data_IF_146520018887
#
_entry.id   IF_146520018887
#
_cell.length_a   1.000
_cell.length_b   1.000
_cell.length_c   1.000
_cell.angle_alpha   90.00
_cell.angle_beta   90.00
_cell.angle_gamma   90.00
#
_symmetry.space_group_name_H-M   'P 1'
#
loop_
_entity.id
_entity.type
_entity.pdbx_description
1 polymer ?
#
# COMPACT_ATOMS: atom_id res chain seq x y z
N UNK A 1 4.34 10.54 17.10
CA UNK A 1 3.75 12.13 16.58
C UNK A 1 2.70 12.40 17.09
N UNK A 2 2.96 13.65 17.56
CA UNK A 2 1.69 14.10 18.70
C UNK A 2 0.86 15.02 17.15
N UNK A 3 -0.28 15.17 16.50
CA UNK A 3 -0.96 15.91 15.78
C UNK A 3 -1.50 16.79 16.18
N UNK A 4 -1.34 18.27 15.77
CA UNK A 4 -2.12 19.46 16.48
C UNK A 4 -3.67 19.33 15.76
N UNK A 5 -3.76 18.79 14.81
CA UNK A 5 -5.11 18.54 14.53
C UNK A 5 -5.81 17.89 15.10
N UNK A 6 -6.94 17.77 15.42
CA UNK A 6 -8.36 16.89 15.90
C UNK A 6 -9.06 16.90 15.13
N UNK A 7 -9.01 15.15 14.44
CA UNK A 7 -9.35 14.80 13.92
C UNK A 7 -9.77 13.24 13.84
N UNK A 8 -10.83 12.52 13.35
CA UNK A 8 -11.24 11.65 13.41
C UNK A 8 -11.44 10.55 12.35
N UNK A 9 -10.85 9.75 12.12
CA UNK A 9 -10.68 8.59 10.79
C UNK A 9 -11.04 7.28 11.30
N UNK A 10 -12.38 7.14 10.20
CA UNK A 10 -13.16 5.87 10.75
C UNK A 10 -13.32 5.54 9.36
N UNK A 11 -13.93 3.81 9.39
CA UNK A 11 -14.37 3.16 8.06
C UNK A 11 -16.02 3.01 8.22
N UNK A 12 -16.81 3.81 9.28
CA UNK A 12 -18.47 3.42 9.46
C UNK A 12 -18.73 4.61 8.08
N UNK A 13 -19.27 3.93 7.08
CA UNK A 13 -20.19 4.36 6.06
C UNK A 13 -21.21 5.21 6.44
N UNK A 14 -22.08 5.16 7.26
CA UNK A 14 -23.07 5.96 7.61
C UNK A 14 -22.63 7.18 7.93
N UNK A 15 -21.68 7.88 8.04
CA UNK A 15 -21.11 8.88 8.25
C UNK A 15 -20.48 9.59 6.72
N UNK A 16 -20.62 8.75 5.64
CA UNK A 16 -19.93 9.34 4.74
C UNK A 16 -20.91 10.15 4.24
N UNK A 17 -22.29 11.04 4.11
CA UNK A 17 -22.82 12.08 3.89
C UNK A 17 -21.97 13.13 4.48
N UNK A 18 -21.46 13.18 5.97
CA UNK A 18 -21.07 14.16 7.00
C UNK A 18 -19.76 14.56 6.70
N UNK A 19 -18.78 13.61 6.47
CA UNK A 19 -17.31 13.17 6.27
C UNK A 19 -16.79 14.59 5.34
N UNK A 20 -15.70 15.23 6.14
CA UNK A 20 -14.95 16.73 5.18
C UNK A 20 -14.14 16.05 4.40
N UNK A 21 -13.36 15.00 4.49
CA UNK A 21 -12.62 13.84 3.39
C UNK A 21 -13.28 12.37 2.92
N UNK A 22 -13.13 11.71 1.82
CA UNK A 22 -13.58 10.86 1.85
C UNK A 22 -12.44 9.71 1.06
N UNK A 23 -11.92 8.46 1.50
CA UNK A 23 -10.72 8.06 0.81
C UNK A 23 -11.42 6.97 -0.25
N UNK A 24 -10.77 6.39 -1.60
CA UNK A 24 -11.40 5.91 -2.29
C UNK A 24 -10.34 4.89 -2.62
N UNK A 25 -10.37 4.07 -1.92
CA UNK A 25 -9.17 2.66 -2.78
C UNK A 25 -9.30 2.35 -4.21
N UNK A 26 -8.78 2.44 -4.88
CA UNK A 26 -8.52 1.43 -6.25
C UNK A 26 -9.15 0.41 -6.25
N UNK A 27 -9.82 -0.19 -7.02
CA UNK A 27 -10.40 -1.40 -7.08
C UNK A 27 -9.17 -2.27 -7.45
N UNK A 28 -9.58 -3.16 -6.72
CA UNK A 28 -8.16 -4.48 -6.88
C UNK A 28 -8.35 -5.49 -8.33
N UNK A 29 -7.92 -5.51 -8.86
CA UNK A 29 -8.08 -6.75 -10.13
C UNK A 29 -9.05 -7.47 -9.61
N UNK A 30 -10.64 -8.00 -10.07
CA UNK A 30 -10.99 -9.43 -9.97
C UNK A 30 -10.44 -10.36 -10.82
N UNK A 31 -9.92 -11.83 -10.58
CA UNK A 31 -9.90 -12.67 -11.29
C UNK A 31 -11.03 -13.60 -11.93
N UNK A 32 -11.15 -13.15 -13.08
CA UNK A 32 -12.37 -14.24 -13.72
C UNK A 32 -11.75 -15.48 -14.54
N UNK A 33 -12.32 -16.21 -14.55
CA UNK A 33 -12.00 -17.37 -14.86
C UNK A 33 -12.72 -17.64 -16.43
N UNK A 34 -12.66 -17.65 -18.04
CA UNK A 34 -13.43 -18.25 -18.74
C UNK A 34 -12.33 -18.99 -19.30
N UNK A 35 -12.96 -20.24 -19.17
CA UNK A 35 -12.31 -21.87 -19.46
C UNK A 35 -11.07 -21.92 -18.70
N UNK A 36 -9.93 -22.11 -19.52
CA UNK A 36 -8.45 -22.00 -18.80
C UNK A 36 -7.83 -21.24 -19.33
N UNK A 37 -8.51 -20.21 -19.66
CA UNK A 37 -7.87 -18.53 -19.74
C UNK A 37 -8.46 -17.86 -18.32
N UNK A 38 -7.30 -17.14 -17.96
CA UNK A 38 -7.20 -16.48 -16.31
C UNK A 38 -7.71 -14.94 -17.65
N UNK A 39 -8.94 -14.62 -17.80
CA UNK A 39 -9.10 -13.04 -18.25
C UNK A 39 -8.91 -12.15 -17.04
N UNK A 40 -8.33 -11.36 -17.04
CA UNK A 40 -8.33 -10.25 -16.48
C UNK A 40 -9.31 -9.22 -15.96
N UNK A 41 -10.76 -8.94 -15.79
CA UNK A 41 -11.67 -7.90 -16.18
C UNK A 41 -11.40 -7.26 -15.06
N UNK A 42 -10.55 -5.72 -15.10
CA UNK A 42 -10.06 -5.09 -15.24
C UNK A 42 -11.20 -3.73 -14.29
N UNK A 43 -12.72 -4.52 -14.30
CA UNK A 43 -13.98 -3.56 -15.15
C UNK A 43 -14.95 -3.62 -14.11
N UNK A 44 -15.32 -4.40 -13.41
CA UNK A 44 -16.55 -5.42 -13.19
C UNK A 44 -17.05 -4.57 -11.27
N UNK A 45 -16.18 -3.64 -10.84
CA UNK A 45 -16.70 -3.49 -9.47
C UNK A 45 -17.02 -1.54 -8.91
N UNK A 46 -16.55 -1.35 -10.49
CA UNK A 46 -16.49 0.43 -10.85
C UNK A 46 -17.85 0.60 -10.66
N UNK A 47 -19.04 -0.43 -10.37
CA UNK A 47 -20.55 0.20 -9.41
C UNK A 47 -20.80 0.60 -8.65
N UNK A 48 -19.77 0.80 -7.28
CA UNK A 48 -19.83 1.42 -6.33
C UNK A 48 -19.65 2.81 -6.22
N UNK A 49 -18.54 3.04 -7.12
CA UNK A 49 -17.80 4.49 -7.55
C UNK A 49 -18.97 5.77 -7.74
N UNK A 50 -19.20 6.99 -6.84
CA UNK A 50 -19.76 7.76 -7.52
C UNK A 50 -19.42 8.62 -8.89
N UNK A 51 -20.57 8.30 -10.03
CA UNK A 51 -20.42 8.29 -11.63
C UNK A 51 -20.39 10.17 -11.50
N UNK A 52 -20.72 10.87 -10.60
CA UNK A 52 -20.39 11.95 -10.90
C UNK A 52 -20.34 12.89 -9.15
N UNK A 53 -19.72 14.01 -9.09
CA UNK A 53 -18.70 14.98 -8.39
C UNK A 53 -20.62 15.62 -7.90
N UNK A 54 -21.23 16.10 -7.42
CA UNK A 54 -22.34 16.80 -6.91
C UNK A 54 -21.73 17.96 -6.62
N UNK A 55 -22.28 19.38 -5.71
CA UNK A 55 -22.27 20.30 -5.92
C UNK A 55 -21.85 20.05 -4.29
N UNK A 56 -21.14 19.00 -3.71
CA UNK A 56 -20.76 18.32 -2.19
C UNK A 56 -19.47 19.17 -1.76
N UNK A 57 -19.18 20.19 -1.30
CA UNK A 57 -17.73 20.66 -0.88
C UNK A 57 -16.67 19.61 -0.62
N UNK A 58 -17.29 18.36 -0.26
CA UNK A 58 -16.74 17.05 0.34
C UNK A 58 -15.06 16.63 -0.43
N UNK A 59 -13.79 16.81 0.39
CA UNK A 59 -12.96 16.89 -0.67
C UNK A 59 -12.63 15.33 -1.07
N UNK A 60 -12.06 14.59 -2.16
CA UNK A 60 -11.78 13.04 -2.22
C UNK A 60 -10.41 13.25 -2.51
N UNK A 61 -10.45 11.86 -2.14
CA UNK A 61 -8.53 11.69 -2.21
C UNK A 61 -8.86 9.57 -3.11
N UNK A 62 -7.86 9.90 -3.85
CA UNK A 62 -7.72 8.67 -4.36
C UNK A 62 -6.14 8.67 -3.46
N UNK A 63 -6.85 6.58 -3.55
CA UNK A 63 -5.89 6.04 -2.23
C UNK A 63 -5.22 4.65 -3.13
N UNK A 64 -4.14 4.33 -3.57
CA UNK A 64 -3.59 3.06 -4.23
C UNK A 64 -2.13 2.94 -3.90
N UNK A 65 -2.10 1.56 -2.79
CA UNK A 65 -0.80 0.96 -2.69
C UNK A 65 -0.36 0.17 -3.61
N UNK A 66 -1.06 -0.43 -4.37
CA UNK A 66 -0.59 -1.67 -5.53
C UNK A 66 -0.07 -0.76 -6.99
N UNK A 67 1.31 -1.10 -7.15
CA UNK A 67 2.20 -1.03 -7.88
C UNK A 67 1.23 -1.36 -9.27
N UNK A 68 0.96 -0.35 -10.63
CA UNK A 68 0.26 -0.07 -11.93
C UNK A 68 -0.16 -1.58 -12.18
N UNK A 69 -1.69 -1.41 -11.93
CA UNK A 69 -2.50 -2.34 -12.42
C UNK A 69 -2.28 -2.01 -13.57
N UNK A 70 -2.86 -3.16 -14.30
CA UNK A 70 -2.71 -2.61 -15.98
C UNK A 70 -3.67 -2.00 -16.33
N UNK A 71 -4.85 -1.94 -15.52
CA UNK A 71 -5.99 -1.31 -15.85
C UNK A 71 -5.63 0.13 -15.07
N UNK A 72 -4.56 0.33 -14.52
CA UNK A 72 -4.42 2.31 -13.76
C UNK A 72 -3.86 2.61 -15.42
N UNK A 73 -3.69 2.62 -16.71
CA UNK A 73 -3.63 2.82 -17.64
C UNK A 73 -4.20 4.75 -17.69
N UNK A 74 -3.49 5.21 -18.26
CA UNK A 74 -4.40 7.11 -18.33
C UNK A 74 -5.54 6.82 -18.61
N UNK A 75 -5.75 5.96 -20.05
CA UNK A 75 -7.22 5.90 -20.44
C UNK A 75 -8.22 5.15 -19.71
N UNK A 76 -8.03 4.11 -19.01
CA UNK A 76 -8.74 3.56 -17.85
C UNK A 76 -9.56 4.40 -16.72
N UNK A 77 -9.14 5.78 -16.42
CA UNK A 77 -9.02 6.35 -15.35
C UNK A 77 -9.40 7.75 -15.91
N UNK A 78 -9.99 7.88 -17.05
CA UNK A 78 -10.64 9.53 -17.93
C UNK A 78 -12.10 9.51 -17.35
N UNK A 79 -12.47 8.24 -16.72
CA UNK A 79 -13.95 8.52 -16.20
C UNK A 79 -14.27 9.35 -14.82
N UNK A 80 -12.94 9.69 -13.93
CA UNK A 80 -12.41 9.66 -12.91
C UNK A 80 -12.16 11.01 -12.61
N UNK A 81 -11.27 11.99 -14.02
CA UNK A 81 -10.70 12.85 -14.19
C UNK A 81 -10.80 14.02 -13.12
N UNK A 82 -12.09 14.52 -12.98
CA UNK A 82 -12.98 15.51 -11.95
C UNK A 82 -13.40 15.15 -10.82
N UNK A 83 -12.87 13.57 -10.30
CA UNK A 83 -13.36 13.14 -8.98
C UNK A 83 -12.99 13.32 -7.61
N UNK A 84 -11.36 13.65 -8.78
CA UNK A 84 -10.34 13.85 -6.99
C UNK A 84 -9.75 14.84 -6.82
N UNK A 85 -9.78 15.29 -5.52
CA UNK A 85 -8.79 16.39 -5.02
C UNK A 85 -7.60 16.10 -5.00
N UNK A 86 -7.41 15.14 -4.47
CA UNK A 86 -6.06 14.86 -3.93
C UNK A 86 -5.47 13.06 -3.91
N UNK A 87 -4.25 12.29 -3.94
CA UNK A 87 -4.28 11.42 -4.63
C UNK A 87 -2.50 11.04 -3.39
N UNK A 88 -3.19 9.44 -2.62
CA UNK A 88 -2.39 8.72 -1.30
C UNK A 88 -1.48 7.54 -2.31
N UNK A 89 -0.94 7.73 -2.68
CA UNK A 89 0.44 6.34 -3.64
C UNK A 89 1.46 6.22 -3.13
N UNK A 90 2.00 5.10 -3.77
CA UNK A 90 3.30 4.68 -3.83
C UNK A 90 3.81 5.63 -4.80
N UNK A 91 4.05 6.41 -5.54
CA UNK A 91 4.22 7.17 -6.47
C UNK A 91 4.83 8.01 -5.87
N UNK A 92 6.25 9.34 -6.17
CA UNK A 92 6.69 9.83 -5.09
C UNK A 92 6.52 11.40 -5.56
N UNK A 93 5.49 11.62 -6.26
CA UNK A 93 4.68 12.72 -6.52
C UNK A 93 3.09 13.10 -6.21
N UNK A 94 2.60 11.88 -5.42
CA UNK A 94 1.35 11.80 -4.68
C UNK A 94 1.44 13.32 -3.59
N UNK A 95 0.32 13.25 -3.60
CA UNK A 95 0.05 14.46 -2.30
C UNK A 95 0.22 14.29 -1.01
N UNK A 96 0.22 12.63 -0.67
CA UNK A 96 0.79 11.98 0.21
C UNK A 96 1.52 10.72 -0.30
N UNK A 97 2.76 10.83 -0.32
CA UNK A 97 4.06 9.46 -0.65
C UNK A 97 3.29 8.56 0.46
N UNK A 98 2.89 7.27 0.20
CA UNK A 98 2.80 6.28 1.19
C UNK A 98 3.34 5.33 0.41
N UNK A 99 4.77 4.51 0.97
CA UNK A 99 5.34 3.68 -0.05
C UNK A 99 5.12 2.38 0.74
N UNK A 100 5.53 1.25 0.37
CA UNK A 100 5.48 0.15 0.91
C UNK A 100 6.82 0.13 2.14
N UNK A 101 7.42 1.08 2.39
CA UNK A 101 8.18 0.93 2.95
C UNK A 101 9.41 2.43 3.02
N UNK A 102 10.36 2.64 3.41
CA UNK A 102 11.17 3.33 3.12
C UNK A 102 12.63 2.58 3.64
N UNK A 103 13.84 3.34 2.82
CA UNK A 103 15.09 3.09 3.16
C UNK A 103 15.72 4.13 4.33
N UNK A 104 16.38 3.46 5.43
CA UNK A 104 17.07 4.48 6.63
C UNK A 104 17.86 4.05 6.29
N UNK A 105 19.22 5.12 6.07
CA UNK A 105 20.62 5.23 6.51
C UNK A 105 21.00 4.19 7.73
N UNK A 106 21.73 2.95 7.16
CA UNK A 106 21.96 2.04 8.82
C UNK A 106 23.39 3.04 9.52
N UNK A 107 23.53 2.76 10.56
CA UNK A 107 24.54 2.88 11.56
C UNK A 107 26.12 2.88 10.46
N UNK A 108 26.94 3.78 10.06
CA UNK A 108 27.86 2.83 9.55
C UNK A 108 28.77 2.14 10.17
N UNK A 109 29.33 0.94 9.52
CA UNK A 109 29.67 -0.47 9.57
C UNK A 109 31.09 -0.21 10.95
N UNK A 110 31.32 0.24 11.91
CA UNK A 110 32.08 0.37 12.83
C UNK A 110 31.70 -0.63 14.11
N UNK A 111 30.37 -1.42 14.16
CA UNK A 111 29.81 -2.39 15.54
C UNK A 111 29.21 -3.50 15.50
N UNK A 112 28.41 -3.26 13.73
CA UNK A 112 26.95 -3.95 13.64
C UNK A 112 26.97 -5.10 12.69
N UNK A 113 27.28 -6.47 13.12
CA UNK A 113 26.98 -7.19 12.09
C UNK A 113 25.65 -7.74 10.94
N UNK A 114 25.86 -8.24 9.84
CA UNK A 114 24.44 -8.75 9.39
C UNK A 114 23.03 -9.13 10.38
N UNK A 115 23.86 -10.40 11.15
CA UNK A 115 22.74 -10.68 11.89
C UNK A 115 22.40 -9.58 13.01
N UNK A 116 23.15 -9.10 14.04
CA UNK A 116 22.59 -7.73 14.66
C UNK A 116 21.74 -6.85 13.93
N UNK A 117 22.09 -6.48 12.93
CA UNK A 117 21.13 -5.84 11.95
C UNK A 117 19.66 -6.52 11.65
N UNK A 118 19.76 -7.90 11.28
CA UNK A 118 18.29 -8.52 10.89
C UNK A 118 17.68 -8.36 12.53
N UNK A 119 17.97 -8.95 13.53
CA UNK A 119 17.87 -8.88 14.68
C UNK A 119 17.22 -7.50 15.59
N UNK A 120 17.63 -6.13 14.75
CA UNK A 120 17.00 -5.29 15.26
C UNK A 120 15.65 -4.90 14.21
N UNK A 121 15.59 -5.27 12.96
CA UNK A 121 14.23 -4.83 12.41
C UNK A 121 13.16 -6.22 12.75
N UNK A 122 13.73 -7.67 12.53
CA UNK A 122 12.86 -8.42 12.13
C UNK A 122 12.33 -9.09 13.90
N UNK A 123 11.57 -9.12 14.27
CA UNK A 123 11.01 -10.07 15.59
C UNK A 123 12.09 -11.41 15.30
N UNK A 124 12.76 -12.13 16.45
CA UNK A 124 13.55 -12.99 16.55
C UNK A 124 12.62 -13.79 16.46
N UNK A 125 13.39 -15.35 15.85
CA UNK A 125 13.28 -16.46 15.31
C UNK A 125 11.78 -16.22 14.27
N UNK A 126 11.57 -15.26 13.21
CA UNK A 126 10.57 -14.67 12.29
C UNK A 126 11.46 -15.42 10.50
N UNK A 127 12.81 -15.28 10.95
CA UNK A 127 13.43 -14.88 9.57
C UNK A 127 14.99 -16.19 9.88
N UNK A 128 15.32 -16.64 8.29
CA UNK A 128 16.17 -17.81 7.96
C UNK A 128 17.23 -16.54 7.26
N UNK A 129 18.54 -16.88 8.57
CA UNK A 129 19.96 -15.75 8.32
C UNK A 129 20.85 -16.32 7.25
N UNK A 130 21.02 -16.24 5.42
CA UNK A 130 21.49 -17.35 4.33
C UNK A 130 22.63 -17.84 5.13
N UNK A 131 23.80 -16.54 5.88
CA UNK A 131 24.92 -17.00 6.21
C UNK A 131 25.21 -17.74 7.66
N UNK A 132 23.84 -18.36 8.12
CA UNK A 132 24.13 -19.13 9.02
C UNK A 132 24.22 -20.71 8.49
N UNK A 133 23.80 -20.79 6.79
CA UNK A 133 24.44 -22.08 6.37
C UNK A 133 25.72 -22.16 5.80
N UNK A 134 26.60 -23.32 5.82
CA UNK A 134 27.67 -23.51 5.13
C UNK A 134 27.88 -23.60 3.71
N UNK A 135 26.48 -23.67 3.36
CA UNK A 135 26.33 -23.67 1.74
C UNK A 135 24.88 -23.36 0.97
N UNK A 136 24.77 -22.66 -0.26
CA UNK A 136 23.59 -22.29 -0.41
C UNK A 136 22.76 -23.85 -0.47
N UNK A 137 23.36 -24.70 -0.66
CA UNK A 137 23.18 -26.66 -1.14
C UNK A 137 22.19 -26.69 0.34
N UNK A 138 23.26 -26.48 1.72
CA UNK A 138 22.74 -26.46 2.88
C UNK A 138 20.98 -26.31 3.44
N UNK A 139 21.42 -24.67 2.91
CA UNK A 139 20.11 -23.54 3.19
C UNK A 139 18.60 -24.52 2.30
N UNK A 140 18.89 -25.27 1.19
CA UNK A 140 18.06 -25.75 0.58
C UNK A 140 17.73 -26.96 0.77
N UNK A 141 18.32 -28.13 1.44
CA UNK A 141 18.34 -29.20 2.18
C UNK A 141 17.27 -28.99 3.31
N UNK A 142 17.34 -27.83 4.09
CA UNK A 142 16.76 -27.67 5.59
C UNK A 142 15.26 -26.67 4.76
N UNK A 143 15.59 -25.73 4.15
CA UNK A 143 13.60 -24.87 3.39
C UNK A 143 13.14 -26.26 2.88
N UNK A 144 13.94 -27.36 2.10
CA UNK A 144 12.60 -28.73 1.61
C UNK A 144 12.00 -29.41 3.05
N UNK A 145 13.49 -29.27 4.42
CA UNK A 145 12.66 -29.95 5.43
C UNK A 145 11.90 -29.53 6.33
N UNK A 146 11.83 -28.22 6.25
CA UNK A 146 10.83 -27.24 6.72
C UNK A 146 9.30 -27.15 5.82
N UNK A 147 9.40 -27.07 4.84
CA UNK A 147 7.88 -26.88 3.89
C UNK A 147 7.21 -27.93 3.98
N UNK A 148 8.17 -29.25 4.32
CA UNK A 148 7.35 -30.78 4.68
C UNK A 148 6.87 -30.83 6.50
N UNK A 149 7.54 -29.83 7.36
CA UNK A 149 7.43 -29.97 8.48
C UNK A 149 6.27 -28.73 9.25
N UNK A 150 4.78 -28.61 8.95
CA UNK A 150 4.24 -28.27 9.21
C UNK A 150 4.15 -27.47 10.55
N UNK A 151 4.53 -28.30 11.65
CA UNK A 151 5.02 -27.69 13.40
C UNK A 151 6.42 -26.37 13.00
N UNK A 152 7.73 -27.00 12.70
CA UNK A 152 8.43 -26.60 12.28
C UNK A 152 8.63 -25.12 11.95
N UNK A 153 7.55 -25.53 10.61
CA UNK A 153 7.29 -24.05 9.47
C UNK A 153 6.50 -22.74 10.76
N UNK A 154 5.77 -23.78 11.51
CA UNK A 154 4.57 -22.64 12.12
C UNK A 154 5.79 -21.96 13.17
N UNK A 155 6.85 -22.27 13.74
CA UNK A 155 7.76 -21.89 14.52
C UNK A 155 7.74 -20.71 14.09
N UNK A 156 8.27 -20.49 13.11
CA UNK A 156 8.48 -19.13 12.34
C UNK A 156 7.36 -17.76 12.12
N UNK A 157 6.33 -18.32 12.91
CA UNK A 157 4.95 -17.52 12.91
C UNK A 157 4.73 -17.27 14.39
N UNK A 158 5.63 -17.90 14.96
CA UNK A 158 5.38 -17.59 16.54
C UNK A 158 5.12 -16.14 17.23
N UNK A 159 6.22 -15.35 16.35
CA UNK A 159 6.30 -13.96 17.02
C UNK A 159 4.93 -12.70 16.61
N UNK A 160 4.02 -13.40 16.20
CA UNK A 160 2.82 -12.76 15.93
C UNK A 160 1.78 -12.77 17.14
N UNK A 161 2.29 -14.01 17.80
CA UNK A 161 1.79 -13.49 19.40
C UNK A 161 1.73 -12.42 19.66
N UNK A 162 3.28 -12.10 20.23
CA UNK A 162 3.94 -11.13 20.57
C UNK A 162 4.50 -9.62 20.04
N UNK A 163 4.29 -9.48 18.46
CA UNK A 163 4.40 -8.48 18.01
C UNK A 163 3.50 -7.93 17.09
N UNK A 164 3.06 -6.78 16.80
CA UNK A 164 2.33 -6.13 15.92
C UNK A 164 2.53 -5.62 14.95
N UNK A 165 2.24 -5.36 13.95
CA UNK A 165 2.60 -4.60 12.41
C UNK A 165 2.07 -2.97 12.89
N UNK A 166 3.35 -2.66 12.86
CA UNK A 166 3.19 -0.81 12.93
C UNK A 166 3.40 -0.53 11.57
N UNK A 167 2.44 0.27 10.93
CA UNK A 167 2.13 1.07 10.33
C UNK A 167 2.77 2.48 10.47
N UNK A 168 3.09 3.16 8.59
CA UNK A 168 3.18 4.70 9.18
C UNK A 168 1.94 5.14 9.06
N UNK A 169 1.95 6.24 10.38
CA UNK A 169 0.43 7.10 10.10
C UNK A 169 0.40 8.36 9.38
N UNK A 170 0.00 7.88 8.27
CA UNK A 170 -0.75 8.50 7.29
C UNK A 170 -2.10 9.47 7.90
N UNK A 171 -2.44 9.54 8.98
CA UNK A 171 -3.34 9.97 9.52
C UNK A 171 -3.45 11.86 9.71
N UNK A 172 -2.46 12.47 9.92
CA UNK A 172 -2.04 13.66 10.72
C UNK A 172 -1.95 14.15 9.26
N UNK A 173 -1.58 14.22 8.29
CA UNK A 173 -1.60 14.32 6.75
C UNK A 173 -2.77 14.59 5.88
N UNK A 174 -3.58 13.35 6.43
CA UNK A 174 -5.06 13.04 5.62
C UNK A 174 -5.58 14.24 6.39
N UNK A 175 -6.16 14.29 7.71
CA UNK A 175 -6.48 15.63 8.51
C UNK A 175 -5.84 16.87 8.23
N UNK A 176 -4.33 17.39 7.81
CA UNK A 176 -4.20 18.43 7.59
C UNK A 176 -4.88 18.63 5.76
N UNK A 177 -4.76 18.06 5.27
CA UNK A 177 -5.28 18.27 4.00
C UNK A 177 -6.83 18.30 3.68
N UNK A 178 -7.59 17.35 4.69
CA UNK A 178 -8.71 17.80 4.70
C UNK A 178 -9.28 18.71 5.04
N UNK A 179 -8.57 19.61 5.97
CA UNK A 179 -8.72 20.87 6.32
C UNK A 179 -8.61 21.78 5.23
N UNK A 180 -7.96 22.05 4.46
CA UNK A 180 -7.34 22.70 3.24
C UNK A 180 -8.69 23.23 2.15
N UNK A 181 -9.72 22.36 2.11
CA UNK A 181 -10.70 22.45 1.26
C UNK A 181 -10.51 23.26 0.03
N UNK A 182 -9.71 22.18 -0.33
CA UNK A 182 -9.04 23.18 -2.21
C UNK A 182 -9.88 22.70 -2.88
N UNK A 183 -9.68 23.84 -3.95
CA UNK A 183 -10.28 23.83 -5.42
C UNK A 183 -9.56 23.53 -6.39
N UNK A 184 -8.45 22.35 -5.99
CA UNK A 184 -8.13 21.70 -7.34
C UNK A 184 -8.72 20.58 -7.43
N UNK A 185 -8.36 20.17 -9.37
CA UNK A 185 -8.79 18.56 -9.42
C UNK A 185 -7.46 18.02 -9.62
N UNK A 186 -7.60 16.97 -9.02
CA UNK A 186 -6.38 15.85 -9.89
C UNK A 186 -6.97 15.19 -11.21
N UNK A 187 -6.05 15.37 -12.38
CA UNK A 187 -6.42 14.75 -13.56
C UNK A 187 -5.36 13.05 -13.42
N UNK A 188 -6.19 12.00 -13.03
CA UNK A 188 -5.99 10.88 -12.78
C UNK A 188 -4.91 10.03 -14.34
N UNK A 189 -5.70 10.39 -14.92
CA UNK A 189 -4.81 10.36 -15.97
C UNK A 189 -3.32 10.77 -16.84
N UNK A 190 -3.58 11.56 -16.01
CA UNK A 190 -1.77 12.44 -16.50
C UNK A 190 -1.17 11.97 -15.26
N UNK A 191 -1.53 11.96 -14.32
CA UNK A 191 -0.77 11.09 -13.01
C UNK A 191 -0.61 9.97 -13.46
N UNK A 192 -1.33 9.19 -13.58
CA UNK A 192 -1.07 7.89 -14.23
C UNK A 192 -0.96 7.69 -15.92
N UNK A 193 0.52 8.27 -16.38
CA UNK A 193 0.13 8.43 -17.33
C UNK A 193 1.56 7.23 -17.76
N UNK A 194 1.08 6.63 -18.79
CA UNK A 194 2.18 5.23 -19.19
C UNK A 194 3.61 6.16 -19.81
N UNK A 195 3.23 7.43 -20.47
CA UNK A 195 4.94 7.74 -20.98
C UNK A 195 5.41 8.30 -20.00
N UNK A 196 5.15 8.50 -19.27
CA UNK A 196 5.64 9.32 -18.01
C UNK A 196 6.56 8.21 -16.96
N UNK A 197 5.96 7.28 -17.06
CA UNK A 197 6.21 5.46 -15.90
C UNK A 197 7.57 5.10 -17.16
N UNK A 198 8.42 4.42 -15.96
CA UNK A 198 9.91 4.40 -16.76
C UNK A 198 9.66 3.13 -17.66
N UNK A 199 10.09 3.16 -19.06
CA UNK A 199 10.76 2.23 -19.75
C UNK A 199 11.57 1.35 -19.15
N UNK A 200 10.88 0.16 -19.49
CA UNK A 200 12.03 -0.94 -18.93
C UNK A 200 13.09 -1.24 -20.16
#
# INVERSE_FOLDING_TARGET
>A
MHCPIKCHVTSNRSLYADADMVMFEAPKSIKQRVGQTIILNYYRDWGEWPRFRGNNQQVRMFYAREPQLAGLSGRGLAFAEDMFNYTMTFQKEADIFYPYGHTRRLPQPNSITPTEWYDSVAPPYSYIHVDGFSSPKDLSKYLISLDKNNSLYNEYHHWRKSYGIAWENANCELCRLAAEKPTKVTKLSQFWNAEKQCKS
#
